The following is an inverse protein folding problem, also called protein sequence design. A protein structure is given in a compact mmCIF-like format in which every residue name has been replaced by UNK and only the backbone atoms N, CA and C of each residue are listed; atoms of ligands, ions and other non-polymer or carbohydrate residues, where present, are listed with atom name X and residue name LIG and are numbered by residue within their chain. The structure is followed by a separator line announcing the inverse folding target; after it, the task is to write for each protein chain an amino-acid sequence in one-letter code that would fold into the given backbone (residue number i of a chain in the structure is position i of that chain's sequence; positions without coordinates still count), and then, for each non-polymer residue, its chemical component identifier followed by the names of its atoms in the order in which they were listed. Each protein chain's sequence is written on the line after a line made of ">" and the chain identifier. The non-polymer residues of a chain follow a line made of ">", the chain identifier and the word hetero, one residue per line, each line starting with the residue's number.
data_IF_676682084103
#
_entry.id   IF_676682084103
#
_cell.length_a   1.000
_cell.length_b   1.000
_cell.length_c   1.000
_cell.angle_alpha   90.00
_cell.angle_beta   90.00
_cell.angle_gamma   90.00
#
_symmetry.space_group_name_H-M   'P 1'
#
loop_
_entity.id
_entity.type
_entity.pdbx_description
1 polymer ?
#
# COMPACT_ATOMS: atom_id res chain seq x y z
N UNK A 1 -9.29 29.40 24.37
CA UNK A 1 -7.80 29.61 23.66
C UNK A 1 -8.16 28.15 22.95
N UNK A 2 -7.93 28.35 21.66
CA UNK A 2 -8.02 27.42 20.82
C UNK A 2 -6.62 26.27 21.08
N UNK A 3 -6.75 25.06 21.04
CA UNK A 3 -5.65 23.91 20.96
C UNK A 3 -5.21 23.90 19.72
N UNK A 4 -3.60 24.44 19.11
CA UNK A 4 -3.21 23.59 18.10
C UNK A 4 -2.44 22.58 17.92
N UNK A 5 -2.95 21.73 17.19
CA UNK A 5 -2.64 20.42 17.18
C UNK A 5 -1.45 20.56 16.36
N UNK A 6 -0.64 19.77 17.34
CA UNK A 6 0.85 19.73 16.83
C UNK A 6 0.75 18.35 15.78
N UNK A 7 1.18 19.14 14.11
CA UNK A 7 1.12 17.77 13.00
C UNK A 7 2.57 17.28 13.31
N UNK A 8 2.86 15.87 14.23
CA UNK A 8 3.52 15.12 14.53
C UNK A 8 4.61 14.77 13.41
N UNK A 9 5.85 15.41 12.70
CA UNK A 9 6.66 15.22 11.88
C UNK A 9 7.18 13.88 11.61
N UNK A 10 6.11 12.48 10.61
CA UNK A 10 6.47 11.79 10.51
C UNK A 10 7.50 11.48 9.37
N UNK A 11 8.91 10.79 10.93
CA UNK A 11 10.03 10.94 9.58
C UNK A 11 9.53 9.76 8.75
N UNK A 12 10.32 10.43 7.45
CA UNK A 12 9.97 9.49 5.96
C UNK A 12 10.39 8.00 5.78
N UNK A 13 9.73 7.31 6.52
CA UNK A 13 9.75 5.90 6.96
C UNK A 13 10.60 5.37 5.68
N UNK A 14 11.53 4.91 5.78
CA UNK A 14 12.79 4.41 4.70
C UNK A 14 12.22 3.47 3.63
N UNK A 15 12.24 4.30 2.38
CA UNK A 15 11.47 3.20 1.35
C UNK A 15 11.91 1.66 1.15
N UNK A 16 11.14 0.77 1.68
CA UNK A 16 11.36 -0.38 1.08
C UNK A 16 11.15 -0.79 0.00
N UNK A 17 12.40 -1.51 -0.28
CA UNK A 17 12.76 -1.77 -1.93
C UNK A 17 11.71 -3.12 -2.18
N UNK A 18 11.02 -3.06 -3.32
CA UNK A 18 10.02 -3.95 -3.39
C UNK A 18 10.99 -5.02 -4.19
N UNK A 19 10.09 -6.49 -3.26
CA UNK A 19 10.99 -7.75 -3.65
C UNK A 19 9.99 -8.12 -4.50
N UNK A 20 10.86 -9.26 -5.84
CA UNK A 20 10.00 -10.21 -6.70
C UNK A 20 9.11 -10.85 -6.41
N UNK A 21 8.96 -11.16 -4.93
CA UNK A 21 8.10 -12.17 -4.64
C UNK A 21 6.68 -10.64 -3.96
N UNK A 22 6.77 -9.63 -3.60
CA UNK A 22 5.97 -8.77 -3.19
C UNK A 22 4.94 -8.58 -4.32
N UNK A 23 5.78 -8.42 -5.86
CA UNK A 23 5.21 -8.16 -7.14
C UNK A 23 4.70 -9.47 -7.65
N UNK A 24 4.88 -10.54 -7.16
CA UNK A 24 4.26 -11.47 -7.99
C UNK A 24 2.72 -11.64 -6.81
N UNK A 25 2.99 -11.46 -5.84
CA UNK A 25 1.59 -11.83 -4.56
C UNK A 25 0.37 -10.49 -5.04
N UNK A 26 0.91 -9.15 -5.23
CA UNK A 26 0.22 -8.58 -6.05
C UNK A 26 -0.79 -8.77 -7.39
N UNK A 27 0.18 -9.27 -8.14
CA UNK A 27 -0.45 -9.31 -9.45
C UNK A 27 -1.27 -10.34 -9.19
N UNK A 28 -1.34 -11.83 -8.43
CA UNK A 28 -1.89 -12.62 -8.21
C UNK A 28 -3.16 -11.72 -7.41
N UNK A 29 -3.13 -11.28 -6.26
CA UNK A 29 -4.33 -10.30 -5.65
C UNK A 29 -5.21 -9.57 -6.45
N UNK A 30 -4.19 -9.17 -7.47
CA UNK A 30 -5.11 -7.90 -8.53
C UNK A 30 -6.49 -8.76 -9.13
N UNK A 31 -5.62 -9.90 -9.81
CA UNK A 31 -6.41 -10.80 -10.17
C UNK A 31 -7.48 -11.67 -9.62
N UNK A 32 -7.00 -11.57 -8.45
CA UNK A 32 -8.52 -12.10 -7.29
C UNK A 32 -9.17 -11.01 -6.70
N UNK A 33 -8.93 -9.74 -6.94
CA UNK A 33 -9.90 -8.93 -7.00
C UNK A 33 -9.71 -8.51 -5.03
N UNK A 34 -8.45 -8.97 -4.82
CA UNK A 34 -8.73 -8.70 -3.12
C UNK A 34 -8.54 -7.55 -2.92
N UNK A 35 -9.62 -7.07 -1.64
CA UNK A 35 -9.55 -5.88 -0.82
C UNK A 35 -8.20 -5.06 -0.27
N UNK A 36 -7.55 -4.23 -0.87
CA UNK A 36 -5.75 -3.19 -0.44
C UNK A 36 -5.63 -3.80 0.70
N UNK A 37 -6.39 -3.50 1.92
CA UNK A 37 -6.37 -3.79 3.61
C UNK A 37 -6.18 -5.26 3.68
N UNK A 38 -6.32 -5.90 3.18
CA UNK A 38 -6.01 -7.55 3.31
C UNK A 38 -4.51 -7.61 2.54
N UNK A 39 -3.99 -7.26 1.44
CA UNK A 39 -2.61 -7.38 0.62
C UNK A 39 -1.74 -6.35 1.91
N UNK A 40 -2.34 -5.35 2.27
CA UNK A 40 -1.34 -4.84 3.13
C UNK A 40 -0.75 -5.17 4.21
N UNK A 41 -1.68 -6.39 5.03
CA UNK A 41 -1.58 -6.77 6.09
C UNK A 41 -0.37 -7.89 5.80
N UNK A 42 -0.73 -8.65 4.53
CA UNK A 42 0.12 -9.65 3.89
C UNK A 42 1.15 -9.52 3.53
N UNK A 43 1.45 -8.40 3.22
CA UNK A 43 3.18 -7.67 2.45
C UNK A 43 3.47 -6.93 3.52
N UNK A 44 2.85 -6.74 4.75
CA UNK A 44 3.38 -5.73 5.71
C UNK A 44 3.90 -4.90 5.44
N UNK A 45 3.30 -3.73 4.40
CA UNK A 45 3.11 -2.53 3.69
C UNK A 45 1.86 -1.52 3.79
N UNK A 46 2.25 -0.44 3.69
CA UNK A 46 0.88 0.30 3.90
C UNK A 46 0.12 0.35 2.50
N UNK A 47 -1.28 0.43 2.64
CA UNK A 47 -2.46 0.63 1.67
C UNK A 47 -1.74 2.09 0.64
N UNK A 48 -1.01 3.08 1.03
CA UNK A 48 -0.94 3.73 -0.02
C UNK A 48 0.30 3.51 -0.94
N UNK A 49 1.07 2.40 -0.24
CA UNK A 49 2.72 1.94 -1.22
C UNK A 49 2.21 0.58 -1.99
N UNK A 50 1.01 0.32 -1.58
CA UNK A 50 0.62 -0.80 -2.66
C UNK A 50 -0.37 -0.16 -3.58
N UNK A 51 -1.23 0.89 -3.69
CA UNK A 51 -1.84 1.56 -4.58
C UNK A 51 -0.69 2.09 -5.61
N UNK A 52 0.16 3.05 -5.01
CA UNK A 52 1.46 3.23 -6.23
C UNK A 52 2.18 2.62 -6.88
N UNK A 53 2.69 1.33 -6.33
CA UNK A 53 2.82 0.06 -6.72
C UNK A 53 2.12 -0.50 -7.60
N UNK A 54 0.81 -0.89 -7.73
CA UNK A 54 0.00 -1.12 -8.56
C UNK A 54 0.07 -0.56 -9.61
N UNK A 55 -0.40 1.24 -9.50
CA UNK A 55 -0.16 2.36 -10.34
C UNK A 55 0.69 2.25 -11.30
N UNK A 56 1.88 2.06 -10.46
CA UNK A 56 3.59 1.58 -11.52
C UNK A 56 3.33 0.54 -12.34
N UNK A 57 2.83 -0.61 -11.93
CA UNK A 57 1.90 -1.74 -12.73
C UNK A 57 1.35 -1.58 -13.95
N UNK A 58 0.31 -0.51 -13.75
CA UNK A 58 -0.91 -0.87 -14.69
C UNK A 58 -2.16 -1.94 -13.61
N UNK A 59 -1.83 -2.31 -12.89
CA UNK A 59 -2.71 -2.94 -12.18
C UNK A 59 -3.82 -2.72 -11.58
N UNK A 60 -5.02 -2.92 -11.83
CA UNK A 60 -5.97 -2.60 -11.17
C UNK A 60 -6.52 -3.09 -9.71
N UNK A 61 -6.25 -2.09 -8.94
CA UNK A 61 -6.57 -2.72 -7.46
C UNK A 61 -6.89 -1.43 -7.30
N UNK A 62 -7.43 -2.18 -5.53
CA UNK A 62 -8.42 -1.32 -4.96
C UNK A 62 -10.05 -1.29 -5.51
N UNK A 63 -10.72 -2.46 -5.34
CA UNK A 63 -12.24 -2.69 -6.13
C UNK A 63 -12.98 -2.18 -4.25
N UNK A 64 -13.65 -1.52 -3.88
CA UNK A 64 -14.51 -1.48 -2.57
C UNK A 64 -15.46 -2.04 -2.98
N UNK A 65 -15.42 -3.20 -2.60
CA UNK A 65 -16.19 -4.38 -2.35
C UNK A 65 -16.41 -4.36 -1.01
#
# INVERSE_FOLDING_TARGET
>A
MAKKAMAKKTTRAKRKAWTKEDVSSLKTHSRQKTPVVQIARQLKRSAGAIRQKALSLGLPIGHRR
#
